data_IF_153832132427
#
_entry.id   IF_153832132427
#
_cell.length_a   1.000
_cell.length_b   1.000
_cell.length_c   1.000
_cell.angle_alpha   90.00
_cell.angle_beta   90.00
_cell.angle_gamma   90.00
#
_symmetry.space_group_name_H-M   'P 1'
#
loop_
_entity.id
_entity.type
_entity.pdbx_description
1 polymer ?
#
# COMPACT_ATOMS: atom_id res chain seq x y z
N UNK A 1 -15.34 5.72 -4.83
CA UNK A 1 -13.98 6.42 -3.65
C UNK A 1 -14.69 7.90 -3.12
N UNK A 2 -14.83 7.99 -1.93
CA UNK A 2 -14.90 8.98 -0.98
C UNK A 2 -13.64 10.02 -0.76
N UNK A 3 -13.75 10.94 -1.75
CA UNK A 3 -12.57 12.11 -0.71
C UNK A 3 -12.61 13.14 -0.26
N UNK A 4 -14.36 13.35 0.94
CA UNK A 4 -14.78 14.29 1.90
C UNK A 4 -15.36 13.72 2.23
N UNK A 5 -15.81 14.08 3.55
CA UNK A 5 -16.48 13.12 4.92
C UNK A 5 -15.65 12.43 5.66
N UNK A 6 -14.29 12.80 5.24
CA UNK A 6 -12.83 11.95 6.21
C UNK A 6 -12.19 10.67 5.88
N UNK A 7 -12.67 10.83 4.30
CA UNK A 7 -11.89 9.45 3.81
C UNK A 7 -10.82 9.98 3.30
N UNK A 8 -9.62 9.69 4.39
CA UNK A 8 -8.28 10.72 3.92
C UNK A 8 -7.12 9.50 3.72
N UNK A 9 -7.18 8.32 3.79
CA UNK A 9 -6.57 6.95 3.02
C UNK A 9 -7.16 5.95 1.71
N UNK A 10 -6.53 6.44 0.93
CA UNK A 10 -7.19 5.93 -0.39
C UNK A 10 -6.22 4.82 -0.91
N UNK A 11 -6.39 3.41 -1.03
CA UNK A 11 -5.93 2.53 -1.62
C UNK A 11 -5.84 2.33 -3.01
N UNK A 12 -5.15 2.12 -4.24
CA UNK A 12 -5.00 2.04 -5.39
C UNK A 12 -5.22 0.40 -5.66
N UNK A 13 -6.14 -0.34 -6.14
CA UNK A 13 -5.69 -1.83 -6.80
C UNK A 13 -6.32 -1.76 -7.65
N UNK A 14 -5.49 -2.58 -8.76
CA UNK A 14 -5.85 -3.13 -10.33
C UNK A 14 -4.90 -3.76 -10.82
N UNK A 15 -5.35 -5.51 -10.00
CA UNK A 15 -4.59 -6.52 -10.57
C UNK A 15 -4.07 -6.84 -12.22
N UNK A 16 -5.27 -6.23 -12.66
CA UNK A 16 -5.39 -6.49 -14.11
C UNK A 16 -4.43 -5.71 -15.12
N UNK A 17 -4.46 -4.38 -14.60
CA UNK A 17 -3.82 -3.81 -15.15
C UNK A 17 -1.87 -3.10 -15.52
N UNK A 18 -1.59 -3.18 -16.53
CA UNK A 18 -0.37 -3.14 -16.83
C UNK A 18 0.60 -2.61 -15.82
N UNK A 19 1.79 -2.19 -15.85
CA UNK A 19 2.07 -1.54 -15.00
C UNK A 19 2.10 0.29 -15.54
N UNK A 20 2.18 0.18 -17.30
CA UNK A 20 2.11 1.48 -17.46
C UNK A 20 0.71 2.11 -17.55
N UNK A 21 -0.35 1.14 -17.45
CA UNK A 21 -1.74 1.59 -16.99
C UNK A 21 -1.90 1.84 -15.02
N UNK A 22 -1.62 1.10 -14.42
CA UNK A 22 -1.39 1.38 -13.46
C UNK A 22 -0.66 2.50 -12.99
N UNK A 23 0.56 3.10 -13.60
CA UNK A 23 0.63 4.11 -13.44
C UNK A 23 0.43 5.25 -13.45
N UNK A 24 -0.35 5.29 -14.91
CA UNK A 24 -1.34 6.05 -15.53
C UNK A 24 -2.37 6.53 -14.58
N UNK A 25 -3.30 5.70 -13.71
CA UNK A 25 -4.47 5.75 -12.88
C UNK A 25 -3.41 6.26 -11.85
N UNK A 26 -2.19 6.09 -11.36
CA UNK A 26 -1.76 6.70 -10.07
C UNK A 26 -1.44 7.62 -10.48
N UNK A 27 -1.19 8.32 -11.13
CA UNK A 27 -0.39 9.58 -11.24
C UNK A 27 -2.22 10.73 -11.23
N UNK A 28 -3.25 9.96 -11.97
CA UNK A 28 -4.23 10.50 -11.81
C UNK A 28 -5.08 10.90 -10.15
N UNK A 29 -5.08 9.46 -9.86
CA UNK A 29 -5.12 9.31 -8.10
C UNK A 29 -4.44 10.60 -7.66
N UNK A 30 -3.32 10.37 -7.78
CA UNK A 30 -2.34 11.27 -6.68
C UNK A 30 -2.74 13.19 -6.62
N UNK A 31 -3.13 13.29 -8.34
CA UNK A 31 -3.66 14.82 -8.90
C UNK A 31 -5.03 14.81 -7.61
N UNK A 32 -6.23 14.24 -7.75
CA UNK A 32 -6.83 14.25 -6.39
C UNK A 32 -6.92 13.95 -5.00
N UNK A 33 -6.05 13.14 -4.93
CA UNK A 33 -5.55 12.86 -3.62
C UNK A 33 -5.29 14.31 -2.38
N UNK A 34 -4.25 14.81 -3.68
CA UNK A 34 -3.36 15.63 -3.25
C UNK A 34 -4.51 17.00 -2.97
N UNK A 35 -5.43 17.26 -3.83
CA UNK A 35 -6.56 18.15 -4.07
C UNK A 35 -7.52 17.67 -2.49
N UNK A 36 -7.59 16.93 -2.53
CA UNK A 36 -8.15 16.86 -1.49
C UNK A 36 -7.84 16.47 0.02
N UNK A 37 -6.12 16.49 0.22
CA UNK A 37 -5.64 16.48 1.10
C UNK A 37 -5.26 14.59 1.53
N UNK A 38 -5.28 13.90 0.88
CA UNK A 38 -5.74 12.54 0.98
C UNK A 38 -4.44 11.95 0.97
N UNK A 39 -4.09 10.80 1.46
CA UNK A 39 -3.18 9.67 1.56
C UNK A 39 -3.68 9.04 0.21
N UNK A 40 -2.43 8.27 -0.65
CA UNK A 40 -2.68 7.48 -1.80
C UNK A 40 -1.72 6.19 -1.56
N UNK A 41 -2.04 5.30 -1.55
CA UNK A 41 -1.76 3.74 -1.30
C UNK A 41 -1.42 3.14 -2.69
N UNK A 42 -0.41 2.65 -2.79
CA UNK A 42 -0.95 1.71 -4.48
C UNK A 42 -0.35 0.58 -3.87
N UNK A 43 -1.30 -0.88 -4.42
CA UNK A 43 -1.65 -1.88 -3.28
C UNK A 43 -0.28 -2.75 -4.47
N UNK A 44 0.24 -3.60 -3.88
CA UNK A 44 1.40 -4.73 -4.55
C UNK A 44 2.64 -3.88 -5.43
N UNK A 45 2.32 -3.04 -5.72
CA UNK A 45 3.37 -2.15 -6.74
C UNK A 45 4.14 -1.80 -6.27
N UNK A 46 5.23 -1.85 -5.44
CA UNK A 46 6.64 -0.73 -4.96
C UNK A 46 6.69 -0.14 -5.94
N UNK A 47 7.32 -0.27 -7.40
CA UNK A 47 7.94 0.06 -8.56
C UNK A 47 6.93 1.20 -9.14
N UNK A 48 5.57 0.64 -8.82
CA UNK A 48 4.76 2.46 -9.57
C UNK A 48 4.76 3.35 -8.08
N UNK A 49 4.48 2.90 -7.22
CA UNK A 49 4.19 3.79 -6.17
C UNK A 49 5.82 4.42 -6.13
N UNK A 50 6.80 3.99 -6.47
CA UNK A 50 7.81 4.88 -6.77
C UNK A 50 8.07 5.88 -7.37
N UNK A 51 8.22 5.45 -8.88
CA UNK A 51 7.58 6.02 -9.55
C UNK A 51 6.68 7.37 -9.71
N UNK A 52 4.95 7.02 -9.11
CA UNK A 52 4.33 7.82 -9.00
C UNK A 52 4.47 9.00 -8.08
N UNK A 53 5.25 8.22 -6.91
CA UNK A 53 5.69 9.50 -5.74
C UNK A 53 4.31 9.34 -4.96
N UNK A 54 3.82 8.22 -4.96
CA UNK A 54 2.69 7.93 -4.11
C UNK A 54 3.10 7.82 -2.49
N UNK A 55 2.10 7.78 -1.64
CA UNK A 55 2.50 8.09 -0.24
C UNK A 55 2.85 6.68 0.21
N UNK A 56 2.59 5.65 0.11
CA UNK A 56 3.07 4.33 0.25
C UNK A 56 2.44 3.43 -0.75
N UNK A 57 2.88 1.85 -0.14
CA UNK A 57 2.49 1.01 -0.90
C UNK A 57 1.65 -0.06 0.50
N UNK A 58 0.70 -1.16 0.01
CA UNK A 58 0.27 -2.48 0.63
C UNK A 58 0.75 -3.37 0.22
N UNK A 59 1.12 -3.96 0.93
CA UNK A 59 1.83 -5.59 0.19
C UNK A 59 1.35 -6.36 1.06
N UNK A 60 1.24 -7.60 0.07
CA UNK A 60 0.54 -8.85 0.80
C UNK A 60 1.29 -9.74 0.83
N UNK A 61 1.40 -11.00 1.25
CA UNK A 61 2.33 -12.10 1.77
C UNK A 61 3.43 -12.48 0.69
N UNK A 62 2.48 -12.91 -0.66
CA UNK A 62 3.23 -12.79 -1.71
C UNK A 62 4.60 -12.11 -2.58
N UNK A 63 4.01 -10.76 -2.20
CA UNK A 63 5.03 -9.32 -2.65
C UNK A 63 6.29 -9.05 -1.89
N UNK A 64 7.24 -7.79 -2.32
CA UNK A 64 8.35 -8.11 -1.70
C UNK A 64 7.66 -7.61 -0.36
N UNK A 65 9.31 -7.88 0.68
CA UNK A 65 8.70 -7.88 2.34
C UNK A 65 9.03 -6.53 2.23
N UNK A 66 8.11 -6.18 3.61
CA UNK A 66 8.51 -4.92 3.98
C UNK A 66 9.96 -4.37 4.50
N UNK A 67 10.98 -5.23 4.50
CA UNK A 67 12.29 -4.98 4.35
C UNK A 67 12.75 -3.92 3.15
N UNK A 68 12.33 -5.26 1.95
CA UNK A 68 12.75 -4.92 0.52
C UNK A 68 12.18 -3.36 0.09
N UNK A 69 10.85 -3.44 0.23
CA UNK A 69 10.19 -1.89 -0.18
C UNK A 69 10.55 -0.85 0.67
N UNK A 70 10.90 -0.92 1.75
CA UNK A 70 11.27 0.17 2.34
C UNK A 70 13.20 0.70 2.06
N UNK A 71 13.61 -0.38 1.80
CA UNK A 71 15.12 -0.01 1.01
C UNK A 71 14.42 0.70 -0.39
N UNK A 72 13.90 0.38 -0.69
CA UNK A 72 13.34 0.92 -2.24
C UNK A 72 12.51 2.60 -2.13
N UNK A 73 11.64 2.27 -1.08
CA UNK A 73 11.13 3.68 -0.29
C UNK A 73 11.29 4.62 0.47
N UNK A 74 12.13 4.27 1.36
CA UNK A 74 13.05 4.70 2.65
C UNK A 74 11.71 5.02 3.29
N UNK A 75 12.50 6.13 4.35
CA UNK A 75 11.77 5.73 5.96
C UNK A 75 10.48 6.66 5.63
N UNK A 76 10.37 7.45 5.14
CA UNK A 76 9.38 8.30 5.30
C UNK A 76 7.81 7.85 4.10
N UNK A 77 8.03 6.89 3.22
CA UNK A 77 7.19 6.39 2.76
C UNK A 77 6.17 5.49 3.65
N UNK A 78 4.79 5.03 3.47
CA UNK A 78 3.63 4.10 4.13
C UNK A 78 3.94 2.68 4.11
N UNK A 79 4.17 1.85 5.06
CA UNK A 79 4.23 1.09 4.69
C UNK A 79 3.27 0.04 5.27
N UNK A 80 2.27 -0.65 4.15
CA UNK A 80 0.83 -1.38 5.00
C UNK A 80 1.23 -2.93 4.83
N UNK A 81 0.84 -4.19 5.57
CA UNK A 81 1.06 -5.33 5.23
C UNK A 81 -0.31 -6.30 5.41
N UNK A 82 -0.50 -7.30 4.69
CA UNK A 82 -1.95 -8.25 4.76
C UNK A 82 -1.91 -8.87 5.74
N UNK A 83 -1.93 -9.41 6.50
CA UNK A 83 -1.58 -10.69 7.33
C UNK A 83 -3.12 -11.46 7.36
N UNK A 84 -3.01 -13.03 7.53
CA UNK A 84 -4.24 -13.64 7.47
C UNK A 84 -4.21 -15.08 8.22
N UNK A 85 -2.99 -14.88 9.15
CA UNK A 85 -2.30 -15.82 10.30
C UNK A 85 -2.55 -15.15 11.94
N UNK A 86 -2.43 -15.93 12.75
CA UNK A 86 -1.57 -15.26 13.80
C UNK A 86 -0.40 -15.33 13.75
N UNK A 87 0.28 -16.20 12.91
CA UNK A 87 1.72 -16.28 13.08
C UNK A 87 2.54 -14.84 11.60
N UNK A 88 1.82 -14.69 10.91
CA UNK A 88 1.78 -13.87 10.30
C UNK A 88 1.80 -12.33 10.86
N UNK A 89 0.59 -12.67 11.79
CA UNK A 89 0.41 -11.19 11.72
C UNK A 89 1.69 -10.69 13.18
N UNK A 90 2.14 -11.68 13.87
CA UNK A 90 3.00 -12.01 14.78
C UNK A 90 4.89 -11.37 14.38
N UNK A 91 4.59 -12.07 13.41
CA UNK A 91 6.10 -11.50 12.13
C UNK A 91 6.07 -10.37 11.75
N UNK A 92 4.56 -9.62 11.20
CA UNK A 92 4.67 -8.63 10.82
C UNK A 92 4.89 -7.37 12.07
N UNK A 93 5.02 -7.68 12.98
CA UNK A 93 4.64 -7.05 14.63
C UNK A 93 6.70 -6.56 14.60
N UNK A 94 7.31 -7.41 14.04
CA UNK A 94 8.54 -7.51 13.72
C UNK A 94 9.46 -6.42 12.94
N UNK A 95 8.59 -5.93 11.63
CA UNK A 95 8.87 -5.08 11.21
C UNK A 95 8.36 -3.80 11.30
N UNK A 96 9.34 -2.83 9.94
CA UNK A 96 9.32 -1.85 10.01
C UNK A 96 7.53 -0.96 9.76
N UNK A 97 6.65 -1.99 9.15
CA UNK A 97 5.54 -1.79 8.77
C UNK A 97 4.56 -0.77 9.71
N UNK A 98 4.02 0.49 8.49
CA UNK A 98 3.10 1.08 9.36
C UNK A 98 2.22 0.67 10.17
N UNK A 99 1.79 0.25 9.29
CA UNK A 99 -0.05 -0.23 9.62
C UNK A 99 0.34 -2.25 9.03
N UNK A 100 -0.56 -2.61 10.04
CA UNK A 100 -1.21 -4.09 9.67
C UNK A 100 -2.53 -4.28 9.24
N UNK A 101 -2.97 -4.92 8.37
CA UNK A 101 -4.52 -5.44 7.72
C UNK A 101 -4.48 -6.74 8.72
N UNK A 102 -5.53 -6.90 9.24
CA UNK A 102 -5.89 -8.50 9.60
C UNK A 102 -6.94 -8.62 8.79
N UNK A 103 -6.84 -9.75 7.87
CA UNK A 103 -7.98 -10.32 7.02
C UNK A 103 -8.48 -11.56 8.14
N UNK A 104 -9.48 -12.54 7.32
CA UNK A 104 -9.70 -13.76 8.17
C UNK A 104 -8.40 -14.50 8.74
N UNK A 105 -8.52 -14.99 9.94
CA UNK A 105 -7.56 -15.53 10.40
C UNK A 105 -8.64 -16.82 11.01
N UNK A 106 -7.70 -18.03 10.56
CA UNK A 106 -8.80 -19.83 10.49
C UNK A 106 -7.69 -19.97 11.75
N UNK A 107 -8.34 -20.39 12.67
CA UNK A 107 -7.36 -21.79 13.29
C UNK A 107 -6.89 -22.27 12.58
N UNK A 108 -5.64 -22.43 12.98
CA UNK A 108 -4.36 -23.91 12.42
C UNK A 108 -3.86 -24.83 13.32
#
# INVERSE_FOLDING_TARGET
MLLNGGARFIQLRDKEASARELLDQAMTCLELTRKAGATLIINDRVDVALTAGADGVHLGQDDLSVAEAREILGADKIIGVSTHSIAQFRAALETTADYIAVGPVYPT
#
